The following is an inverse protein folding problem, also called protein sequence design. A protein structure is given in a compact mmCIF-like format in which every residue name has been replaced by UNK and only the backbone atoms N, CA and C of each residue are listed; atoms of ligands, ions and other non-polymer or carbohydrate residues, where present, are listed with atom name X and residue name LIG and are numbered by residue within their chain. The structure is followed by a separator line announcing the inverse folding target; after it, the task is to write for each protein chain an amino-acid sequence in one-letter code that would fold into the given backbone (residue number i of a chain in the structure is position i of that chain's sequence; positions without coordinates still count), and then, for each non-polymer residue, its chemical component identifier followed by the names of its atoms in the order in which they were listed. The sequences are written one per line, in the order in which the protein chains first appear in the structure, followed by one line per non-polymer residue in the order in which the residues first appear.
data_IF_710732817020
#
_entry.id   IF_710732817020
#
_cell.length_a   1.000
_cell.length_b   1.000
_cell.length_c   1.000
_cell.angle_alpha   90.00
_cell.angle_beta   90.00
_cell.angle_gamma   90.00
#
_symmetry.space_group_name_H-M   'P 1'
#
loop_
_entity.id
_entity.type
_entity.pdbx_description
1 polymer ?
#
# COMPACT_ATOMS: atom_id res chain seq x y z
N UNK A 1 -26.63 2.04 51.22
CA UNK A 1 -25.82 2.69 51.06
C UNK A 1 -24.42 2.28 49.92
N UNK A 2 -23.69 0.76 50.00
CA UNK A 2 -22.20 0.66 49.34
C UNK A 2 -23.25 0.11 48.33
N UNK A 3 -24.43 -0.46 48.27
CA UNK A 3 -24.65 -1.38 46.53
C UNK A 3 -24.73 -0.17 45.80
N UNK A 4 -25.67 0.86 46.18
CA UNK A 4 -25.43 2.42 45.33
C UNK A 4 -24.18 2.79 45.49
N UNK A 5 -23.22 2.71 45.27
CA UNK A 5 -22.13 3.60 45.66
C UNK A 5 -21.23 2.61 44.43
N UNK A 6 -21.34 0.79 44.48
CA UNK A 6 -21.13 -0.22 43.66
C UNK A 6 -21.83 0.95 42.25
N UNK A 7 -22.51 0.52 42.38
CA UNK A 7 -23.35 0.79 41.01
C UNK A 7 -23.12 1.61 39.97
N UNK A 8 -23.00 3.17 41.45
CA UNK A 8 -22.86 4.71 40.38
C UNK A 8 -21.47 4.24 40.16
N UNK A 9 -20.33 3.53 40.52
CA UNK A 9 -18.70 3.67 40.09
C UNK A 9 -19.06 2.54 39.04
N UNK A 10 -19.75 1.84 38.58
CA UNK A 10 -19.52 0.72 37.97
C UNK A 10 -20.15 1.69 36.19
N UNK A 11 -21.39 2.16 37.15
CA UNK A 11 -21.96 3.25 35.70
C UNK A 11 -20.81 4.12 34.95
N UNK A 12 -20.06 4.81 35.83
CA UNK A 12 -18.98 5.80 35.73
C UNK A 12 -17.86 5.52 34.96
N UNK A 13 -17.77 3.73 35.24
CA UNK A 13 -16.43 3.24 34.60
C UNK A 13 -17.06 2.60 32.98
N UNK A 14 -18.28 1.97 32.88
CA UNK A 14 -18.88 1.72 31.16
C UNK A 14 -19.05 3.55 30.91
N UNK A 15 -19.28 4.12 30.98
CA UNK A 15 -19.40 5.46 30.87
C UNK A 15 -17.91 5.82 30.15
N UNK A 16 -17.14 5.50 30.97
CA UNK A 16 -15.36 6.32 30.51
C UNK A 16 -14.64 5.14 29.46
N UNK A 17 -15.08 3.97 29.96
CA UNK A 17 -14.73 2.95 28.71
C UNK A 17 -15.74 3.55 26.96
N UNK A 18 -16.45 3.64 26.79
CA UNK A 18 -17.29 4.10 26.09
C UNK A 18 -16.95 5.01 25.51
N UNK A 19 -16.05 6.35 26.34
CA UNK A 19 -15.99 7.65 25.46
C UNK A 19 -14.62 7.21 25.78
N UNK A 20 -13.70 6.33 25.57
CA UNK A 20 -12.77 6.15 25.31
C UNK A 20 -12.66 5.18 23.78
N UNK A 21 -13.70 4.29 24.02
CA UNK A 21 -14.05 3.50 22.44
C UNK A 21 -14.07 4.97 21.48
N UNK A 22 -15.02 5.72 21.75
CA UNK A 22 -15.45 6.84 20.64
C UNK A 22 -14.25 8.02 20.67
N UNK A 23 -13.40 7.94 21.29
CA UNK A 23 -12.15 8.51 20.81
C UNK A 23 -11.34 8.01 20.30
N UNK A 24 -10.83 6.62 20.11
CA UNK A 24 -10.47 5.88 19.36
C UNK A 24 -10.89 5.59 17.90
N UNK A 25 -12.32 5.56 18.09
CA UNK A 25 -13.18 5.25 16.63
C UNK A 25 -12.64 6.95 15.47
N UNK A 26 -12.59 8.10 16.63
CA UNK A 26 -12.53 9.13 15.64
C UNK A 26 -10.83 9.50 14.99
N UNK A 27 -9.98 8.90 15.85
CA UNK A 27 -8.79 8.69 15.69
C UNK A 27 -8.01 7.91 14.17
N UNK A 28 -9.47 6.96 14.33
CA UNK A 28 -8.97 5.52 13.52
C UNK A 28 -9.84 6.64 12.22
N UNK A 29 -10.96 7.24 12.54
CA UNK A 29 -11.64 7.91 11.18
C UNK A 29 -10.98 8.95 10.78
N UNK A 30 -10.59 9.68 11.63
CA UNK A 30 -9.26 10.82 11.05
C UNK A 30 -8.49 10.21 10.35
N UNK A 31 -7.70 9.57 10.65
CA UNK A 31 -6.58 8.88 10.17
C UNK A 31 -6.58 8.43 8.74
N UNK A 32 -7.72 7.06 8.65
CA UNK A 32 -8.30 7.00 7.03
C UNK A 32 -9.19 7.93 6.12
N UNK A 33 -9.08 9.08 6.71
CA UNK A 33 -9.99 10.25 6.10
C UNK A 33 -8.74 11.11 5.52
N UNK A 34 -8.02 11.02 6.37
CA UNK A 34 -6.32 12.25 5.82
C UNK A 34 -5.02 10.69 4.64
N UNK A 35 -5.49 9.83 5.42
CA UNK A 35 -4.34 8.62 3.97
C UNK A 35 -5.30 8.44 3.01
N UNK A 36 -6.83 8.38 2.84
CA UNK A 36 -7.37 8.35 1.48
C UNK A 36 -7.38 9.58 0.74
N UNK A 37 -7.37 10.91 1.51
CA UNK A 37 -6.85 12.09 0.71
C UNK A 37 -5.93 12.11 -0.08
N UNK A 38 -4.44 11.74 0.64
CA UNK A 38 -3.45 11.59 0.36
C UNK A 38 -3.20 10.25 -0.95
N UNK A 39 -3.98 9.29 -0.79
CA UNK A 39 -4.05 8.27 -1.73
C UNK A 39 -4.55 8.76 -2.87
N UNK A 40 -5.47 9.46 -2.81
CA UNK A 40 -6.27 10.24 -4.37
C UNK A 40 -5.22 10.83 -4.62
N UNK A 41 -4.44 12.29 -4.37
CA UNK A 41 -3.77 12.73 -4.67
C UNK A 41 -2.70 11.82 -5.54
N UNK A 42 -1.80 11.04 -5.31
CA UNK A 42 -1.14 10.35 -5.76
C UNK A 42 -1.67 9.29 -6.64
N UNK A 43 -2.97 8.67 -6.84
CA UNK A 43 -3.56 8.63 -7.50
C UNK A 43 -3.73 9.50 -8.76
N UNK A 44 -4.13 10.68 -8.65
CA UNK A 44 -4.22 11.69 -9.63
C UNK A 44 -2.51 11.91 -10.59
N UNK A 45 -1.43 11.64 -9.49
CA UNK A 45 -0.39 11.92 -10.34
C UNK A 45 0.14 10.61 -11.16
N UNK A 46 -0.65 9.46 -10.60
CA UNK A 46 -0.39 8.41 -11.77
C UNK A 46 -0.95 8.89 -12.86
N UNK A 47 -2.10 8.92 -12.56
CA UNK A 47 -2.83 9.35 -14.06
C UNK A 47 -2.41 10.63 -14.79
N UNK A 48 -1.55 11.49 -14.25
CA UNK A 48 -1.42 12.70 -14.93
C UNK A 48 -0.15 11.87 -15.74
N UNK A 49 1.13 11.01 -14.99
CA UNK A 49 1.99 10.30 -15.68
C UNK A 49 1.61 9.66 -16.48
N UNK A 50 0.61 9.20 -16.59
CA UNK A 50 0.13 8.19 -17.89
C UNK A 50 -0.39 8.92 -19.31
N UNK A 51 -0.92 9.99 -18.87
CA UNK A 51 -1.42 10.75 -20.17
C UNK A 51 -0.84 11.69 -20.53
N UNK A 52 0.26 12.48 -19.86
CA UNK A 52 1.79 13.52 -20.30
C UNK A 52 2.74 12.29 -21.13
N UNK A 53 2.40 11.04 -20.82
CA UNK A 53 4.22 10.37 -21.45
C UNK A 53 3.71 9.90 -22.83
N UNK A 54 4.92 11.09 -23.58
CA UNK A 54 4.68 10.62 -24.79
C UNK A 54 6.52 9.95 -25.30
N UNK A 55 6.82 8.73 -25.84
CA UNK A 55 7.90 8.10 -26.23
C UNK A 55 8.32 9.15 -27.23
N UNK A 56 9.56 9.84 -27.63
CA UNK A 56 10.32 9.84 -28.90
C UNK A 56 10.05 8.68 -29.67
N UNK A 57 9.78 8.37 -31.09
CA UNK A 57 9.07 7.45 -32.23
C UNK A 57 10.63 6.61 -32.26
N UNK A 58 11.83 7.07 -32.24
CA UNK A 58 13.56 6.43 -32.96
C UNK A 58 13.49 5.41 -32.07
N UNK A 59 13.89 5.23 -30.97
CA UNK A 59 14.06 4.50 -29.89
C UNK A 59 13.61 2.74 -29.52
N UNK A 60 13.82 2.20 -30.72
CA UNK A 60 13.64 0.70 -30.35
C UNK A 60 14.09 -0.43 -29.16
N UNK A 61 15.35 0.58 -28.85
CA UNK A 61 16.25 -0.39 -27.73
C UNK A 61 15.56 -0.50 -26.30
N UNK A 62 14.69 0.32 -26.20
CA UNK A 62 14.10 0.78 -24.72
C UNK A 62 12.69 0.19 -24.71
N UNK A 63 12.39 -0.67 -25.41
CA UNK A 63 10.92 -1.13 -24.65
C UNK A 63 10.81 -2.12 -23.61
N UNK A 64 11.29 -2.39 -22.88
CA UNK A 64 11.76 -3.36 -21.69
C UNK A 64 11.00 -1.85 -20.48
N UNK A 65 11.57 -0.65 -20.42
CA UNK A 65 11.60 0.24 -19.98
C UNK A 65 10.27 0.61 -19.71
N UNK A 66 9.48 0.86 -21.22
CA UNK A 66 8.46 1.56 -21.55
C UNK A 66 7.15 0.97 -21.04
N UNK A 67 7.59 -0.49 -20.84
CA UNK A 67 6.64 -1.61 -20.63
C UNK A 67 6.59 -1.40 -18.99
N UNK A 68 8.09 -1.36 -18.62
CA UNK A 68 8.04 -1.21 -16.53
C UNK A 68 7.54 0.43 -16.06
N UNK A 69 7.62 1.14 -16.88
CA UNK A 69 7.45 2.65 -16.64
C UNK A 69 5.49 2.17 -16.54
N UNK A 70 5.18 1.56 -17.52
CA UNK A 70 3.38 1.73 -17.65
C UNK A 70 2.76 1.02 -16.76
N UNK A 71 3.57 -0.33 -16.94
CA UNK A 71 3.40 -1.30 -15.07
C UNK A 71 3.32 -0.87 -13.76
N UNK A 72 4.07 -0.12 -13.52
CA UNK A 72 4.34 0.25 -12.51
C UNK A 72 3.55 1.87 -11.98
N UNK A 73 3.63 2.60 -13.08
CA UNK A 73 2.03 3.38 -13.22
C UNK A 73 0.69 3.10 -12.97
N UNK A 74 0.38 1.89 -13.66
CA UNK A 74 -1.16 1.35 -13.51
C UNK A 74 -0.97 0.32 -12.13
N UNK A 75 0.03 0.35 -11.63
CA UNK A 75 0.33 -0.55 -10.41
C UNK A 75 -0.25 0.66 -9.19
N UNK A 76 0.52 2.06 -9.43
CA UNK A 76 0.44 2.75 -8.25
C UNK A 76 -1.01 3.57 -8.61
N UNK A 77 -1.99 3.15 -9.56
CA UNK A 77 -2.99 3.73 -9.90
C UNK A 77 -3.92 2.75 -9.09
N UNK A 78 -3.76 1.51 -9.44
CA UNK A 78 -4.91 0.67 -8.52
C UNK A 78 -4.67 0.59 -7.22
N UNK A 79 -3.46 0.70 -6.65
CA UNK A 79 -3.31 0.36 -5.41
C UNK A 79 -3.52 1.22 -4.50
N UNK A 80 -3.44 2.67 -4.96
CA UNK A 80 -3.76 3.84 -4.50
C UNK A 80 -5.30 3.88 -4.46
N UNK A 81 -6.07 3.85 -5.71
CA UNK A 81 -7.42 3.91 -5.66
C UNK A 81 -8.02 2.87 -5.03
N UNK A 82 -7.47 1.68 -4.53
CA UNK A 82 -7.80 0.83 -3.70
C UNK A 82 -8.06 1.02 -2.30
N UNK A 83 -7.08 1.92 -1.82
CA UNK A 83 -6.68 2.19 -0.28
C UNK A 83 -7.61 3.62 -0.03
N UNK A 84 -8.11 4.39 -1.26
CA UNK A 84 -9.01 5.38 -1.02
C UNK A 84 -10.61 4.75 -0.74
N UNK A 85 -10.72 3.63 -2.00
CA UNK A 85 -11.90 2.44 -1.59
C UNK A 85 -12.01 2.27 -0.78
N UNK A 86 -10.72 1.64 0.02
CA UNK A 86 -10.61 1.06 1.36
C UNK A 86 -11.45 1.73 2.61
N UNK A 87 -10.58 3.18 2.51
CA UNK A 87 -10.39 4.03 3.88
C UNK A 87 -12.09 4.92 3.91
N UNK A 88 -12.87 4.71 2.22
CA UNK A 88 -14.00 5.02 3.06
C UNK A 88 -14.66 3.72 3.02
N UNK A 89 -14.89 3.19 2.80
CA UNK A 89 -16.20 1.91 2.99
C UNK A 89 -15.98 1.74 4.50
N UNK A 90 -14.54 1.44 4.97
CA UNK A 90 -13.74 1.13 6.71
C UNK A 90 -14.90 2.32 7.57
N UNK A 91 -14.76 3.53 6.92
CA UNK A 91 -15.15 4.85 7.50
C UNK A 91 -16.43 4.97 7.57
N UNK A 92 -17.22 4.48 6.74
CA UNK A 92 -18.66 4.53 6.51
C UNK A 92 -19.31 3.39 7.83
N UNK A 93 -18.84 1.92 7.01
CA UNK A 93 -19.25 1.40 7.59
C UNK A 93 -18.83 0.99 9.61
N UNK A 94 -18.09 1.42 9.90
CA UNK A 94 -17.73 1.67 11.19
C UNK A 94 -17.78 2.45 12.44
N UNK A 95 -18.37 4.00 11.37
CA UNK A 95 -19.30 4.58 11.94
C UNK A 95 -20.92 4.44 11.97
N UNK A 96 -21.12 3.70 11.30
CA UNK A 96 -22.91 2.98 11.26
C UNK A 96 -22.93 1.96 11.98
N UNK A 97 -21.57 0.65 12.25
CA UNK A 97 -21.58 0.55 13.35
C UNK A 97 -21.89 0.86 14.50
N UNK A 98 -21.15 2.07 14.80
CA UNK A 98 -20.65 2.21 16.11
C UNK A 98 -22.00 3.09 16.58
N UNK A 99 -23.27 3.64 15.48
CA UNK A 99 -24.23 4.75 16.07
C UNK A 99 -25.48 3.94 15.76
N UNK A 100 -25.39 3.00 15.00
CA UNK A 100 -26.62 2.47 15.03
C UNK A 100 -27.13 0.88 15.22
N UNK A 101 -25.27 0.12 15.92
CA UNK A 101 -25.44 -1.13 16.02
C UNK A 101 -25.87 -1.46 17.42
N UNK A 102 -26.07 -2.60 18.05
CA UNK A 102 -26.88 -2.83 19.52
C UNK A 102 -25.43 -2.46 20.62
N UNK A 103 -25.72 -2.98 21.64
CA UNK A 103 -25.04 -2.72 22.78
C UNK A 103 -23.17 -3.04 22.55
N UNK A 104 -22.19 -2.64 22.55
CA UNK A 104 -20.99 -2.90 22.44
C UNK A 104 -20.60 -3.27 20.88
N UNK A 105 -21.42 -2.73 19.96
CA UNK A 105 -21.09 -2.17 18.54
C UNK A 105 -20.16 -1.12 18.29
N UNK A 106 -19.73 -0.17 18.98
CA UNK A 106 -18.57 0.51 18.67
C UNK A 106 -17.39 0.03 18.96
N UNK A 107 -17.39 -1.04 20.46
CA UNK A 107 -15.88 -2.07 20.48
C UNK A 107 -15.75 -2.67 19.42
N UNK A 108 -17.02 -3.62 18.75
CA UNK A 108 -16.32 -4.07 17.44
C UNK A 108 -15.68 -2.98 16.25
N UNK A 109 -17.10 -1.93 15.98
CA UNK A 109 -16.51 -1.00 14.99
C UNK A 109 -14.98 -0.62 15.45
N UNK A 110 -14.16 -0.18 16.68
CA UNK A 110 -12.98 0.12 16.35
C UNK A 110 -11.73 -1.02 15.96
N UNK A 111 -12.25 -2.34 16.53
CA UNK A 111 -11.42 -3.72 16.45
C UNK A 111 -11.33 -4.01 14.96
N UNK A 112 -12.44 -4.03 14.36
CA UNK A 112 -12.72 -3.90 12.99
C UNK A 112 -11.92 -2.82 12.00
N UNK A 113 -11.56 -1.50 12.29
CA UNK A 113 -10.99 -1.01 11.77
C UNK A 113 -9.18 -0.94 12.12
N UNK A 114 -8.92 -1.54 13.49
CA UNK A 114 -7.95 -1.59 14.06
C UNK A 114 -7.20 -2.83 12.59
N UNK A 115 -8.09 -3.76 12.66
CA UNK A 115 -7.35 -5.06 11.54
C UNK A 115 -7.14 -4.78 10.32
N UNK A 116 -7.78 -3.82 9.64
CA UNK A 116 -7.81 -3.50 8.30
C UNK A 116 -6.66 -2.57 8.29
N UNK A 117 -6.14 -1.85 9.45
CA UNK A 117 -5.61 -0.63 9.65
C UNK A 117 -4.55 -1.21 8.48
N UNK A 118 -3.82 -2.09 9.01
CA UNK A 118 -2.55 -2.93 8.71
C UNK A 118 -2.44 -2.74 6.90
N UNK A 119 -3.89 -3.66 6.46
CA UNK A 119 -3.89 -3.37 4.48
C UNK A 119 -3.74 -2.23 3.70
N UNK A 120 -4.71 -1.27 5.08
CA UNK A 120 -4.55 0.15 3.98
C UNK A 120 -3.37 0.78 3.73
N UNK A 121 -2.42 0.87 4.87
CA UNK A 121 -1.06 0.87 4.99
C UNK A 121 -0.35 0.61 4.40
N UNK A 122 0.02 -0.83 3.75
CA UNK A 122 0.42 -1.38 3.04
C UNK A 122 0.11 -1.02 1.27
N UNK A 123 -1.08 -1.50 0.97
CA UNK A 123 -1.71 -0.37 -0.27
C UNK A 123 -1.09 0.60 -0.66
N UNK A 124 -1.05 1.69 0.06
CA UNK A 124 -1.36 2.67 0.33
C UNK A 124 0.46 3.08 -0.18
N UNK A 125 1.39 2.16 0.92
CA UNK A 125 2.75 1.93 0.43
C UNK A 125 3.34 1.58 -0.73
N UNK A 126 3.01 0.43 -0.81
CA UNK A 126 2.96 0.19 -2.59
C UNK A 126 2.69 0.90 -3.57
N UNK A 127 1.32 1.60 -3.63
CA UNK A 127 1.37 2.66 -4.36
C UNK A 127 2.53 4.02 -4.62
N UNK A 128 2.40 4.57 -3.11
CA UNK A 128 3.71 5.37 -3.12
C UNK A 128 5.06 4.67 -3.85
N UNK A 129 5.80 3.41 -3.48
CA UNK A 129 6.69 2.57 -4.45
C UNK A 129 6.42 2.84 -5.68
N UNK A 130 5.95 2.02 -5.80
CA UNK A 130 5.43 1.88 -7.45
C UNK A 130 5.17 3.21 -8.48
N UNK A 131 4.95 4.32 -7.52
CA UNK A 131 4.98 5.69 -8.33
C UNK A 131 6.31 6.25 -8.41
N UNK A 132 7.32 5.76 -6.96
CA UNK A 132 8.74 6.66 -7.26
C UNK A 132 9.27 5.39 -8.30
N UNK A 133 9.05 4.48 -8.60
CA UNK A 133 9.81 3.47 -9.44
C UNK A 133 9.65 3.96 -10.74
N UNK A 134 8.12 3.92 -10.78
CA UNK A 134 7.90 4.96 -12.38
C UNK A 134 8.75 5.85 -12.93
N UNK A 135 8.65 6.55 -11.60
CA UNK A 135 9.37 7.87 -12.07
C UNK A 135 11.27 8.06 -12.32
N UNK A 136 11.64 6.99 -11.80
CA UNK A 136 12.99 6.31 -12.72
C UNK A 136 13.09 5.76 -13.98
N UNK A 137 11.83 5.22 -14.62
CA UNK A 137 11.93 4.90 -15.36
C UNK A 137 11.52 5.57 -16.33
N UNK A 138 10.62 6.58 -16.33
CA UNK A 138 10.03 7.64 -16.51
C UNK A 138 11.49 8.86 -17.23
N UNK A 139 12.37 8.92 -16.35
CA UNK A 139 13.49 9.91 -16.34
C UNK A 139 14.76 8.95 -17.26
N UNK A 140 14.92 7.79 -17.11
CA UNK A 140 15.51 6.83 -18.01
C UNK A 140 15.32 6.93 -19.69
N UNK A 141 13.72 7.56 -19.95
CA UNK A 141 13.38 7.32 -21.60
C UNK A 141 13.35 8.62 -21.96
N UNK A 142 13.23 9.75 -21.45
CA UNK A 142 12.82 11.20 -21.61
C UNK A 142 13.86 11.88 -21.43
N UNK A 143 15.25 11.65 -20.42
CA UNK A 143 16.11 12.66 -20.24
C UNK A 143 17.36 11.90 -21.24
N UNK A 144 18.43 13.01 -21.07
CA UNK A 144 19.94 12.18 -21.86
C UNK A 144 20.65 11.16 -20.57
N UNK A 145 21.24 10.44 -20.69
CA UNK A 145 21.50 9.70 -19.90
C UNK A 145 22.31 10.00 -18.36
N UNK A 146 22.78 11.24 -18.61
CA UNK A 146 23.81 12.14 -17.42
C UNK A 146 22.64 12.76 -16.59
N UNK A 147 21.74 13.17 -16.94
CA UNK A 147 20.76 13.94 -15.93
C UNK A 147 19.87 12.73 -15.41
N UNK A 148 19.41 11.73 -16.58
CA UNK A 148 18.73 10.44 -16.37
C UNK A 148 19.45 10.10 -15.10
N UNK A 149 20.68 9.83 -14.89
CA UNK A 149 21.34 8.99 -13.90
C UNK A 149 21.03 10.43 -12.53
N UNK A 150 21.73 11.30 -12.89
CA UNK A 150 21.53 11.86 -11.98
C UNK A 150 19.93 12.62 -10.78
N UNK A 151 19.07 12.71 -12.08
CA UNK A 151 17.28 12.50 -10.82
C UNK A 151 16.87 10.98 -10.78
N UNK A 152 17.60 9.65 -11.30
CA UNK A 152 17.83 8.66 -10.50
C UNK A 152 18.14 8.53 -8.69
N UNK A 153 19.60 9.15 -9.19
CA UNK A 153 19.93 9.00 -7.67
C UNK A 153 19.43 10.27 -6.52
N UNK A 154 18.87 11.37 -7.14
CA UNK A 154 18.21 12.15 -6.30
C UNK A 154 16.67 10.98 -5.72
N UNK A 155 16.03 10.84 -6.71
CA UNK A 155 14.72 9.89 -6.18
C UNK A 155 15.36 8.89 -5.10
N UNK A 156 15.88 8.47 -5.69
CA UNK A 156 17.00 7.25 -4.88
C UNK A 156 17.17 7.54 -3.19
N UNK A 157 17.94 8.88 -2.80
CA UNK A 157 18.40 9.33 -1.15
C UNK A 157 16.62 10.23 -1.37
N UNK A 158 16.01 10.37 -1.90
CA UNK A 158 14.63 10.85 -1.31
C UNK A 158 14.39 9.70 -0.57
N UNK A 159 14.03 8.63 -1.51
CA UNK A 159 13.55 7.45 -1.26
C UNK A 159 13.91 6.49 0.20
N UNK A 160 15.39 6.83 0.49
CA UNK A 160 16.08 6.30 1.36
C UNK A 160 16.20 7.27 2.55
N UNK A 161 15.73 8.32 2.52
CA UNK A 161 15.21 9.17 3.80
C UNK A 161 13.95 9.46 4.15
N UNK A 162 13.14 9.26 3.09
CA UNK A 162 11.66 8.61 3.82
C UNK A 162 11.59 7.48 4.37
N UNK A 163 12.15 6.50 3.61
CA UNK A 163 12.59 4.62 4.19
C UNK A 163 12.51 4.74 5.77
N UNK A 164 13.76 5.67 5.84
CA UNK A 164 14.80 6.02 7.06
C UNK A 164 13.81 6.77 8.30
N UNK A 165 13.16 7.67 7.73
CA UNK A 165 12.13 8.43 8.72
C UNK A 165 10.96 7.87 9.11
N UNK A 166 10.25 6.84 8.29
CA UNK A 166 9.54 5.57 8.44
C UNK A 166 9.71 4.74 9.53
N UNK A 167 11.28 4.29 9.57
CA UNK A 167 11.59 3.03 10.23
C UNK A 167 11.88 3.44 11.70
N UNK A 168 12.68 4.67 11.63
CA UNK A 168 12.43 5.77 12.86
C UNK A 168 11.25 5.68 13.34
N UNK A 169 10.52 6.38 12.96
CA UNK A 169 9.21 6.60 13.60
C UNK A 169 8.62 5.70 14.16
N UNK A 170 8.54 4.57 13.65
CA UNK A 170 8.14 3.40 13.80
C UNK A 170 8.56 2.86 14.97
N UNK A 171 9.75 2.44 15.22
CA UNK A 171 10.88 1.92 16.37
C UNK A 171 10.06 3.06 17.59
N UNK A 172 9.93 4.09 17.20
CA UNK A 172 9.79 5.36 18.18
C UNK A 172 8.39 5.02 18.64
N UNK A 173 7.79 4.46 18.41
CA UNK A 173 5.98 4.67 18.95
C UNK A 173 5.63 2.94 18.68
N UNK A 174 6.24 2.07 18.84
CA UNK A 174 6.69 0.95 18.81
C UNK A 174 6.42 0.48 20.22
N UNK A 175 5.46 0.06 21.87
CA UNK A 175 5.79 -0.29 22.62
C UNK A 175 5.80 -1.13 22.90
N UNK A 176 6.35 -2.50 22.68
CA UNK A 176 6.41 -3.90 22.94
C UNK A 176 5.98 -5.18 21.97
N UNK A 177 7.06 -5.78 21.39
CA UNK A 177 7.87 -7.09 20.70
C UNK A 177 6.88 -7.85 20.06
N UNK A 178 5.90 -7.42 19.08
CA UNK A 178 4.95 -8.03 18.50
C UNK A 178 4.85 -7.24 16.63
N UNK A 179 6.29 -6.75 16.21
CA UNK A 179 6.07 -6.11 14.86
C UNK A 179 7.08 -5.62 14.11
N UNK A 180 7.72 -6.82 13.87
CA UNK A 180 8.93 -5.68 13.32
C UNK A 180 8.85 -5.42 11.86
N UNK A 181 9.89 -4.36 11.33
CA UNK A 181 9.36 -3.98 9.95
C UNK A 181 9.30 -4.71 9.18
N UNK A 182 10.76 -6.11 8.86
CA UNK A 182 10.44 -6.91 8.79
C UNK A 182 8.96 -7.67 7.94
N UNK A 183 8.19 -7.78 8.95
CA UNK A 183 6.76 -8.29 9.05
C UNK A 183 6.00 -7.45 8.36
N UNK A 184 6.20 -5.74 8.33
CA UNK A 184 5.68 -4.94 7.37
C UNK A 184 6.00 -5.69 5.96
N UNK A 185 7.25 -5.93 6.12
CA UNK A 185 7.90 -5.66 4.45
C UNK A 185 7.67 -7.30 3.68
N UNK A 186 7.15 -8.17 5.04
CA UNK A 186 6.92 -9.60 4.44
C UNK A 186 5.73 -9.64 4.46
N UNK A 187 4.87 -8.69 4.31
CA UNK A 187 3.29 -8.61 4.32
C UNK A 187 3.17 -7.50 3.35
N UNK A 188 3.97 -6.70 2.90
CA UNK A 188 4.29 -6.21 1.53
C UNK A 188 4.53 -7.23 0.49
N UNK A 189 5.44 -7.80 0.74
CA UNK A 189 6.22 -9.19 -0.33
C UNK A 189 4.75 -10.23 -0.51
N UNK A 190 4.38 -10.41 0.53
CA UNK A 190 3.25 -11.55 0.28
C UNK A 190 2.13 -10.95 0.16
N UNK A 191 2.04 -9.90 -0.23
CA UNK A 191 0.95 -9.81 -1.01
C UNK A 191 1.36 -9.45 -2.30
N UNK A 192 2.66 -9.78 -2.56
CA UNK A 192 2.50 -9.58 -4.09
C UNK A 192 2.08 -10.80 -4.40
N UNK A 193 1.00 -11.17 -5.54
CA UNK A 193 1.46 -11.95 -6.24
C UNK A 193 2.17 -12.91 -6.80
N UNK A 194 2.51 -14.35 -6.17
CA UNK A 194 3.62 -15.25 -6.74
C UNK A 194 3.50 -15.62 -8.08
N UNK A 195 4.32 -14.77 -8.55
CA UNK A 195 4.73 -14.88 -10.26
C UNK A 195 4.57 -16.52 -10.13
N UNK A 196 4.08 -17.66 -11.04
CA UNK A 196 3.94 -18.99 -11.64
C UNK A 196 5.60 -19.14 -12.00
N UNK A 197 6.65 -20.02 -11.43
CA UNK A 197 7.22 -20.67 -11.98
C UNK A 197 7.31 -21.06 -13.34
N UNK A 198 7.86 -20.21 -14.00
CA UNK A 198 8.27 -21.04 -15.57
C UNK A 198 9.06 -21.82 -15.54
N UNK A 199 8.31 -23.08 -15.77
CA UNK A 199 9.18 -24.23 -15.76
C UNK A 199 9.82 -24.07 -16.97
N UNK A 200 10.93 -24.16 -17.01
CA UNK A 200 11.78 -24.52 -18.29
C UNK A 200 11.50 -26.18 -19.00
N UNK A 201 11.08 -25.63 -20.29
CA UNK A 201 10.83 -26.74 -20.89
C UNK A 201 11.68 -26.78 -21.84
N UNK A 202 12.93 -28.18 -21.66
CA UNK A 202 14.32 -28.30 -22.14
C UNK A 202 13.89 -28.87 -22.99
N UNK A 203 14.25 -28.12 -24.97
CA UNK A 203 14.89 -28.81 -25.75
C UNK A 203 15.74 -29.97 -25.85
N UNK A 204 14.92 -31.45 -26.00
CA UNK A 204 15.21 -32.45 -26.17
C UNK A 204 14.67 -32.77 -27.72
N UNK A 205 15.44 -32.80 -29.24
CA UNK A 205 16.63 -33.56 -29.43
C UNK A 205 16.77 -34.07 -30.70
N UNK A 206 17.21 -33.48 -32.03
CA UNK A 206 16.96 -33.92 -32.95
C UNK A 206 18.02 -35.17 -33.12
N UNK A 207 17.36 -35.83 -33.95
CA UNK A 207 17.92 -36.73 -35.03
C UNK A 207 17.34 -37.12 -36.64
N UNK A 208 17.84 -36.65 -37.33
CA UNK A 208 18.82 -37.12 -38.09
C UNK A 208 18.96 -38.58 -39.15
N UNK A 209 18.74 -39.06 -40.09
CA UNK A 209 18.58 -40.20 -40.95
C UNK A 209 18.37 -41.35 -40.27
N UNK A 210 17.85 -41.55 -41.43
CA UNK A 210 18.58 -43.25 -42.30
C UNK A 210 17.44 -43.69 -43.02
N UNK A 211 17.67 -43.62 -44.57
CA UNK A 211 17.47 -44.83 -45.68
C UNK A 211 15.98 -45.66 -45.94
N UNK A 212 16.25 -45.37 -47.16
CA UNK A 212 15.85 -46.12 -48.50
C UNK A 212 14.16 -47.30 -48.33
N UNK A 213 13.79 -47.64 -49.42
CA UNK A 213 13.20 -48.76 -49.86
C UNK A 213 12.12 -49.15 -50.23
N UNK A 214 11.71 -48.50 -50.63
CA UNK A 214 10.54 -48.96 -52.13
C UNK A 214 9.58 -48.19 -52.73
#
# INVERSE_FOLDING_TARGET
MLAADKLLLQSSLKQNAIQLKEKELNLHNTNFGSLGTQAAVLAGFAVTALIEFSPPPDIHETRYLEIAYYVCCMLSLVTNLYCVAGSTVLSVFATNLALRGPDGSVERAVEGMHEERRGVFISFAIGLASLLMGMIFGAWIMMSTEAAAISSVIVGVGGWCVYSFCKRTYRRFSFEEHGDIDDFVYAVVSRLPRLPRISRTTPHGSPTEEKKEV
#
